data_IF_974531842704
#
_entry.id   IF_974531842704
#
_cell.length_a   1.000
_cell.length_b   1.000
_cell.length_c   1.000
_cell.angle_alpha   90.00
_cell.angle_beta   90.00
_cell.angle_gamma   90.00
#
_symmetry.space_group_name_H-M   'P 1'
#
loop_
_entity.id
_entity.type
_entity.pdbx_description
1 polymer ?
#
# COMPACT_ATOMS: atom_id res chain seq x y z
N UNK A 1 1.70 -34.02 -14.16
CA UNK A 1 3.38 -34.37 -14.60
C UNK A 1 3.88 -33.09 -14.33
N UNK A 2 3.44 -31.64 -15.10
CA UNK A 2 4.02 -30.33 -15.60
C UNK A 2 4.01 -29.53 -13.68
N UNK A 3 2.39 -30.02 -13.35
CA UNK A 3 1.45 -29.40 -12.55
C UNK A 3 2.11 -29.81 -10.96
N UNK A 4 2.80 -31.02 -10.97
CA UNK A 4 3.06 -31.82 -9.74
C UNK A 4 4.69 -31.30 -9.24
N UNK A 5 5.18 -31.15 -10.44
CA UNK A 5 6.57 -30.25 -10.30
C UNK A 5 6.39 -29.00 -9.44
N UNK A 6 5.67 -27.79 -10.21
CA UNK A 6 5.30 -26.73 -9.61
C UNK A 6 5.15 -26.91 -8.30
N UNK A 7 4.01 -27.66 -8.12
CA UNK A 7 3.25 -27.83 -6.46
C UNK A 7 5.02 -28.03 -6.08
N UNK A 8 5.75 -28.97 -6.03
CA UNK A 8 6.77 -29.70 -5.22
C UNK A 8 7.83 -28.27 -5.01
N UNK A 9 8.24 -27.59 -6.16
CA UNK A 9 8.71 -26.70 -5.91
C UNK A 9 8.61 -25.70 -5.31
N UNK A 10 7.42 -24.87 -5.45
CA UNK A 10 6.49 -24.09 -4.19
C UNK A 10 6.86 -24.28 -2.81
N UNK A 11 6.62 -26.02 -2.51
CA UNK A 11 6.30 -26.55 -1.35
C UNK A 11 8.01 -26.34 -0.52
N UNK A 12 8.72 -26.43 -1.59
CA UNK A 12 10.15 -26.60 -1.07
C UNK A 12 10.60 -25.48 -0.50
N UNK A 13 10.21 -23.98 -1.78
CA UNK A 13 10.62 -22.68 -1.91
C UNK A 13 9.43 -22.30 -0.38
N UNK A 14 8.52 -22.33 0.08
CA UNK A 14 7.71 -21.88 1.30
C UNK A 14 8.56 -22.37 2.24
N UNK A 15 9.13 -23.53 2.59
CA UNK A 15 10.21 -24.15 3.85
C UNK A 15 11.79 -23.25 3.85
N UNK A 16 12.12 -23.03 2.50
CA UNK A 16 13.33 -22.07 2.30
C UNK A 16 13.41 -21.17 2.66
N UNK A 17 12.05 -20.15 2.41
CA UNK A 17 12.00 -18.91 2.53
C UNK A 17 12.20 -18.13 3.52
N UNK A 18 11.39 -18.63 4.72
CA UNK A 18 11.63 -18.34 6.57
C UNK A 18 12.91 -18.06 7.13
N UNK A 19 13.51 -19.59 6.45
CA UNK A 19 14.76 -19.86 6.76
C UNK A 19 15.85 -18.42 6.12
N UNK A 20 16.14 -18.07 5.17
CA UNK A 20 16.89 -17.51 4.37
C UNK A 20 16.54 -15.85 4.95
N UNK A 21 14.99 -15.67 5.41
CA UNK A 21 14.76 -14.73 6.25
C UNK A 21 15.33 -14.62 7.38
N UNK A 22 15.17 -15.93 8.43
CA UNK A 22 15.92 -15.69 9.39
C UNK A 22 17.56 -15.65 9.37
N UNK A 23 17.89 -15.72 8.82
CA UNK A 23 19.35 -15.50 8.18
C UNK A 23 19.73 -14.31 7.55
N UNK A 24 18.73 -13.57 7.08
CA UNK A 24 18.95 -12.09 6.94
C UNK A 24 18.66 -11.22 8.20
N UNK A 25 18.43 -11.55 9.12
CA UNK A 25 17.85 -10.96 10.84
C UNK A 25 19.53 -11.35 11.45
N UNK A 26 19.97 -12.89 11.46
CA UNK A 26 20.99 -12.88 12.49
C UNK A 26 22.21 -12.52 12.04
N UNK A 27 22.23 -12.61 10.91
CA UNK A 27 23.80 -12.89 10.21
C UNK A 27 24.20 -11.45 9.76
N UNK A 28 25.41 -10.77 9.43
CA UNK A 28 26.08 -9.48 9.46
C UNK A 28 26.00 -9.27 7.57
N UNK A 29 26.07 -7.50 7.43
CA UNK A 29 25.32 -6.84 6.33
C UNK A 29 25.89 -7.91 5.00
N UNK A 30 26.80 -8.04 5.20
CA UNK A 30 27.73 -8.69 3.72
C UNK A 30 26.95 -9.54 3.41
N UNK A 31 26.09 -10.72 4.30
CA UNK A 31 25.31 -12.00 3.71
C UNK A 31 24.20 -11.34 3.54
N UNK A 32 23.50 -10.11 3.51
CA UNK A 32 22.39 -10.02 3.17
C UNK A 32 21.66 -9.69 1.67
N UNK A 33 22.78 -9.49 0.74
CA UNK A 33 22.80 -9.41 -0.69
C UNK A 33 22.74 -10.79 -1.02
N UNK A 34 23.62 -11.96 -0.56
CA UNK A 34 23.77 -13.27 -1.22
C UNK A 34 22.25 -14.09 -0.54
N UNK A 35 22.00 -13.66 0.34
CA UNK A 35 20.59 -14.28 0.97
C UNK A 35 19.53 -13.83 0.08
N UNK A 36 19.45 -12.06 -0.57
CA UNK A 36 18.38 -11.99 -0.97
C UNK A 36 18.62 -12.24 -2.63
N UNK A 37 19.58 -12.60 -3.31
CA UNK A 37 19.96 -12.79 -4.41
C UNK A 37 19.28 -14.34 -4.72
N UNK A 38 19.42 -15.22 -3.29
CA UNK A 38 18.95 -16.22 -2.84
C UNK A 38 17.59 -16.84 -3.12
N UNK A 39 16.61 -15.97 -2.30
CA UNK A 39 15.46 -15.57 -2.24
C UNK A 39 15.08 -15.52 -3.45
N UNK A 40 15.40 -14.31 -4.32
CA UNK A 40 14.94 -14.06 -5.48
C UNK A 40 15.00 -15.23 -6.84
N UNK A 41 16.18 -16.29 -6.37
CA UNK A 41 15.88 -17.56 -7.25
C UNK A 41 14.95 -18.55 -7.01
N UNK A 42 14.08 -18.49 -6.17
CA UNK A 42 13.30 -19.03 -5.54
C UNK A 42 12.34 -19.52 -6.61
N UNK A 43 11.15 -20.45 -6.88
CA UNK A 43 10.25 -20.45 -7.70
C UNK A 43 8.81 -20.22 -6.62
N UNK A 44 7.87 -19.10 -7.05
CA UNK A 44 7.05 -18.47 -6.38
C UNK A 44 7.37 -17.28 -5.20
N UNK A 45 8.89 -17.29 -4.70
CA UNK A 45 9.71 -16.51 -4.44
C UNK A 45 9.54 -14.68 -5.19
N UNK A 46 8.10 -14.61 -4.95
CA UNK A 46 7.97 -12.92 -5.58
C UNK A 46 7.84 -12.32 -3.82
N UNK A 47 8.62 -11.96 -3.62
CA UNK A 47 8.44 -10.48 -2.36
C UNK A 47 6.88 -11.22 -2.20
N UNK A 48 6.68 -11.17 -0.64
CA UNK A 48 5.45 -11.53 -0.65
C UNK A 48 4.60 -10.01 -1.03
N UNK A 49 3.66 -10.12 -1.36
CA UNK A 49 3.07 -9.24 -2.06
C UNK A 49 2.53 -8.57 -0.84
N UNK A 50 3.06 -7.30 -0.81
CA UNK A 50 2.34 -6.05 0.71
C UNK A 50 1.33 -5.84 0.05
N UNK A 51 -0.08 -5.86 1.29
CA UNK A 51 -0.61 -4.68 0.89
C UNK A 51 -1.01 -3.58 2.01
N UNK A 52 -1.11 -2.54 1.27
CA UNK A 52 -1.43 -1.69 2.72
C UNK A 52 -2.93 -1.21 2.15
N UNK A 53 -3.72 -1.53 3.87
CA UNK A 53 -5.29 -0.79 3.05
C UNK A 53 -4.81 -0.17 4.24
N UNK A 54 -5.90 1.74 3.67
CA UNK A 54 -6.09 2.31 4.30
C UNK A 54 -7.16 2.96 4.41
N UNK A 55 -8.25 2.97 5.49
CA UNK A 55 -9.76 3.50 5.67
C UNK A 55 -9.57 4.59 6.43
N UNK A 56 -10.62 5.39 5.05
CA UNK A 56 -10.77 7.03 5.94
C UNK A 56 -11.92 6.53 6.16
N UNK A 57 -12.28 7.15 7.59
CA UNK A 57 -13.23 6.83 8.61
C UNK A 57 -14.33 7.84 8.20
N UNK A 58 -13.46 9.03 9.05
CA UNK A 58 -14.48 10.53 9.15
C UNK A 58 -13.07 11.36 9.34
N UNK A 59 -13.50 12.53 8.75
CA UNK A 59 -13.20 13.77 9.05
C UNK A 59 -13.28 14.92 9.95
N UNK A 60 -12.87 15.70 10.89
CA UNK A 60 -13.85 16.55 12.42
C UNK A 60 -13.36 18.00 11.93
N UNK A 61 -14.17 18.69 12.35
CA UNK A 61 -13.58 20.06 12.55
C UNK A 61 -12.60 20.49 10.93
N UNK A 62 -13.59 19.99 9.75
CA UNK A 62 -13.08 21.02 8.82
C UNK A 62 -13.45 21.78 8.23
N UNK A 63 -12.19 22.87 8.38
CA UNK A 63 -12.58 24.36 7.92
C UNK A 63 -13.45 24.43 6.43
N UNK A 64 -14.72 25.10 6.66
CA UNK A 64 -15.08 25.54 5.57
C UNK A 64 -14.86 26.80 5.11
N UNK A 65 -14.69 26.41 3.67
CA UNK A 65 -14.36 27.54 2.50
C UNK A 65 -16.02 28.05 2.23
N UNK A 66 -15.70 29.46 1.89
CA UNK A 66 -17.52 30.29 1.84
C UNK A 66 -17.77 29.43 0.39
N UNK A 67 -19.26 28.93 0.86
CA UNK A 67 -20.08 28.83 -0.32
C UNK A 67 -20.04 27.41 -0.64
N UNK A 68 -19.27 26.17 0.03
CA UNK A 68 -18.99 25.26 -0.51
C UNK A 68 -18.42 24.07 0.60
N UNK A 69 -19.58 23.23 0.58
CA UNK A 69 -19.19 21.95 1.85
C UNK A 69 -18.79 20.45 0.96
N UNK A 70 -18.32 20.57 -0.18
CA UNK A 70 -17.82 19.82 -1.10
C UNK A 70 -16.75 18.83 -0.73
N UNK A 71 -16.54 18.12 0.45
CA UNK A 71 -15.11 17.67 1.01
C UNK A 71 -14.72 16.41 0.19
N UNK A 72 -13.25 16.17 -0.08
CA UNK A 72 -13.01 14.78 0.04
C UNK A 72 -11.18 14.80 0.54
N UNK A 73 -11.32 13.33 0.45
CA UNK A 73 -9.37 13.19 0.82
C UNK A 73 -8.95 12.45 -0.44
N UNK A 74 -8.00 12.73 -0.11
CA UNK A 74 -7.20 12.62 -1.81
C UNK A 74 -5.68 12.14 -0.82
N UNK A 75 -5.86 10.77 -1.16
CA UNK A 75 -4.74 9.57 -0.90
C UNK A 75 -3.11 9.55 -1.87
N UNK A 76 -2.25 10.15 -1.74
CA UNK A 76 -0.91 9.30 -2.69
C UNK A 76 0.03 9.12 -2.08
N UNK A 77 0.19 8.23 -2.17
CA UNK A 77 1.72 7.41 -1.92
C UNK A 77 2.70 7.29 -3.30
N UNK A 78 3.57 7.85 -2.33
CA UNK A 78 5.13 8.00 -3.39
C UNK A 78 4.11 8.21 -4.91
N UNK A 79 5.02 7.70 -6.00
CA UNK A 79 4.90 8.59 -7.23
C UNK A 79 3.42 7.52 -8.02
N UNK A 80 2.66 6.74 -7.03
CA UNK A 80 1.74 5.75 -7.76
C UNK A 80 0.27 6.97 -7.86
N UNK A 81 -0.72 7.18 -8.77
CA UNK A 81 -1.65 7.93 -8.83
C UNK A 81 -2.68 8.01 -7.53
N UNK A 82 -3.36 9.38 -7.94
CA UNK A 82 -3.59 9.78 -6.57
C UNK A 82 -5.31 8.97 -6.59
N UNK A 83 -5.42 8.64 -4.93
CA UNK A 83 -6.96 7.70 -4.93
C UNK A 83 -7.59 8.84 -4.42
N UNK A 84 -8.93 9.15 -4.71
CA UNK A 84 -10.12 10.25 -3.72
C UNK A 84 -10.84 9.56 -2.64
N UNK A 85 -11.50 9.67 -1.77
CA UNK A 85 -12.76 9.30 -1.53
C UNK A 85 -14.19 9.43 -1.99
N UNK A 86 -14.98 9.76 -2.33
CA UNK A 86 -16.67 10.62 -2.77
C UNK A 86 -16.25 11.72 -2.08
N UNK A 87 -16.84 12.34 -3.04
CA UNK A 87 -17.15 13.67 -2.32
C UNK A 87 -18.78 14.10 -1.64
N UNK A 88 -18.33 14.35 -0.57
CA UNK A 88 -19.47 14.58 0.63
C UNK A 88 -19.87 16.22 0.94
N UNK A 89 -21.09 16.68 0.94
CA UNK A 89 -21.50 17.87 1.21
C UNK A 89 -22.06 17.60 2.77
N UNK A 90 -22.17 19.24 3.64
CA UNK A 90 -23.34 19.22 4.29
C UNK A 90 -22.66 18.98 5.55
N UNK A 91 -21.54 18.78 6.38
CA UNK A 91 -20.54 19.24 7.20
C UNK A 91 -19.98 19.12 7.81
N UNK A 92 -19.41 19.06 8.68
CA UNK A 92 -17.71 20.14 9.48
C UNK A 92 -17.11 18.97 9.66
N UNK A 93 -18.44 17.52 10.33
CA UNK A 93 -17.62 16.28 10.99
C UNK A 93 -18.55 15.16 9.43
N UNK A 94 -17.91 14.85 8.74
CA UNK A 94 -18.13 13.82 7.46
C UNK A 94 -17.80 12.35 7.66
N UNK A 95 -18.46 11.37 7.56
CA UNK A 95 -17.87 10.46 7.61
C UNK A 95 -17.94 9.54 5.68
N UNK A 96 -16.52 8.77 5.72
CA UNK A 96 -16.20 8.04 4.17
C UNK A 96 -16.52 6.97 4.63
N UNK A 97 -15.83 6.23 5.44
CA UNK A 97 -15.93 4.98 5.28
C UNK A 97 -15.47 3.95 4.62
N UNK A 98 -14.65 4.68 3.74
CA UNK A 98 -14.49 4.19 2.44
C UNK A 98 -12.60 3.36 2.87
N UNK A 99 -12.40 2.42 2.04
CA UNK A 99 -11.25 1.96 1.86
C UNK A 99 -10.17 1.93 0.68
N UNK A 100 -9.20 1.73 0.67
CA UNK A 100 -8.05 2.07 -0.38
C UNK A 100 -7.04 1.23 -0.12
N UNK A 101 -6.72 0.07 -1.34
CA UNK A 101 -6.04 -0.70 -1.39
C UNK A 101 -4.85 -0.37 -2.24
N UNK A 102 -3.42 -0.98 -1.43
CA UNK A 102 -2.11 -0.61 -2.51
C UNK A 102 -1.83 -1.65 -2.56
N UNK A 103 -1.24 -2.97 -3.93
CA UNK A 103 -0.37 -3.92 -3.72
C UNK A 103 0.92 -3.40 -4.14
N UNK A 104 1.96 -4.30 -3.26
CA UNK A 104 2.90 -3.77 -4.23
C UNK A 104 3.88 -4.92 -4.05
N UNK A 105 5.07 -5.15 -4.78
CA UNK A 105 5.52 -6.41 -5.44
C UNK A 105 6.76 -6.46 -4.74
N UNK A 106 7.27 -5.46 -4.31
CA UNK A 106 8.11 -5.15 -3.08
C UNK A 106 7.66 -4.48 -1.67
N UNK A 107 8.08 -4.39 -0.67
CA UNK A 107 7.48 -3.72 0.37
C UNK A 107 8.14 -2.39 -0.05
N UNK A 108 7.51 -1.41 0.45
CA UNK A 108 7.80 0.27 0.57
C UNK A 108 8.49 0.48 1.31
N UNK A 109 8.98 0.05 1.42
CA UNK A 109 10.71 0.81 2.26
C UNK A 109 10.77 2.22 2.31
N UNK A 110 10.39 3.36 3.46
CA UNK A 110 10.59 4.66 3.33
C UNK A 110 9.70 5.27 2.39
N UNK A 111 9.10 4.61 1.88
CA UNK A 111 7.53 5.40 1.42
C UNK A 111 7.09 6.14 2.05
N UNK A 112 6.15 7.49 1.93
CA UNK A 112 5.52 7.80 2.55
C UNK A 112 3.95 8.13 1.94
N UNK A 113 2.71 7.97 2.72
CA UNK A 113 1.58 8.19 2.06
C UNK A 113 1.21 9.52 3.10
N UNK A 114 0.60 10.29 2.02
CA UNK A 114 0.39 11.82 1.94
C UNK A 114 -1.44 11.49 1.78
N UNK A 115 -1.94 12.18 2.86
CA UNK A 115 -3.57 12.50 2.96
C UNK A 115 -3.58 13.75 2.95
N UNK A 116 -4.42 14.27 2.29
CA UNK A 116 -5.36 15.38 2.00
C UNK A 116 -6.83 15.72 1.82
N UNK A 117 -7.13 16.45 2.84
CA UNK A 117 -8.43 17.03 2.61
C UNK A 117 -8.54 18.02 2.04
N UNK A 118 -9.24 17.97 0.75
CA UNK A 118 -9.46 19.25 -0.06
C UNK A 118 -11.28 19.96 -0.33
N UNK A 119 -11.65 20.70 -0.61
CA UNK A 119 -12.96 21.45 -1.37
C UNK A 119 -13.21 21.13 -2.76
N UNK A 120 -14.22 20.25 -3.27
CA UNK A 120 -14.32 20.11 -4.46
C UNK A 120 -15.32 21.76 -5.18
N UNK A 121 -14.73 23.12 -5.24
CA UNK A 121 -15.41 24.18 -5.90
C UNK A 121 -16.40 23.91 -7.16
N UNK A 122 -17.31 24.02 -7.63
CA UNK A 122 -17.72 24.01 -9.60
C UNK A 122 -17.47 24.86 -9.52
N UNK A 123 -17.56 26.09 -8.97
CA UNK A 123 -16.86 27.76 -9.32
C UNK A 123 -15.54 27.61 -9.59
N UNK A 124 -15.00 27.83 -11.00
CA UNK A 124 -13.96 28.72 -11.03
C UNK A 124 -12.83 27.78 -10.80
N UNK A 125 -12.61 27.12 -11.76
CA UNK A 125 -11.41 26.60 -12.78
C UNK A 125 -11.91 27.32 -13.80
N UNK A 126 -11.03 28.10 -14.80
CA UNK A 126 -10.24 28.65 -15.99
C UNK A 126 -9.42 27.79 -16.11
#
# INVERSE_FOLDING_TARGET
MPMDIEKSQAMIAAEAIPILHMLMKTCPPSFHERAYTLLHCLPGCLTVPGCLIVTIKRGNNLKQTMGSTNVFCQLTISNSPPKQTKVVNHSTSLEWKEGFTWAFDIPPKGQKLYIVCKSKNTFGKT
#
